data_IF_201964943328
#
_entry.id   IF_201964943328
#
_cell.length_a   1.000
_cell.length_b   1.000
_cell.length_c   1.000
_cell.angle_alpha   90.00
_cell.angle_beta   90.00
_cell.angle_gamma   90.00
#
_symmetry.space_group_name_H-M   'P 1'
#
loop_
_entity.id
_entity.type
_entity.pdbx_description
1 polymer ?
#
# COMPACT_ATOMS: atom_id res chain seq x y z
N UNK A 1 -41.44 -68.87 -12.38
CA UNK A 1 -40.35 -67.94 -13.08
C UNK A 1 -40.09 -66.57 -12.79
N UNK A 2 -39.44 -65.61 -11.96
CA UNK A 2 -39.19 -64.22 -11.60
C UNK A 2 -37.83 -64.00 -12.15
N UNK A 3 -38.97 -63.16 -13.76
CA UNK A 3 -37.58 -61.58 -14.40
C UNK A 3 -37.38 -60.59 -12.98
N UNK A 4 -36.17 -60.89 -13.11
CA UNK A 4 -35.67 -59.17 -12.20
C UNK A 4 -35.77 -58.36 -13.24
N UNK A 5 -36.05 -57.12 -12.99
CA UNK A 5 -35.75 -56.10 -13.63
C UNK A 5 -34.67 -55.33 -13.31
N UNK A 6 -33.73 -55.31 -13.63
CA UNK A 6 -32.39 -54.51 -13.45
C UNK A 6 -32.87 -53.05 -14.18
N UNK A 7 -32.75 -52.17 -13.17
CA UNK A 7 -33.62 -50.57 -13.38
C UNK A 7 -31.77 -50.10 -13.58
N UNK A 8 -31.44 -49.92 -14.66
CA UNK A 8 -30.53 -49.14 -15.38
C UNK A 8 -30.45 -47.69 -14.59
N UNK A 9 -30.12 -47.35 -13.39
CA UNK A 9 -30.25 -46.06 -12.91
C UNK A 9 -29.06 -45.86 -13.05
N UNK A 10 -27.94 -46.30 -13.20
CA UNK A 10 -26.33 -45.86 -13.47
C UNK A 10 -25.84 -44.70 -14.32
N UNK A 11 -26.59 -44.59 -15.85
CA UNK A 11 -26.20 -43.54 -16.21
C UNK A 11 -26.77 -41.94 -15.79
N UNK A 12 -27.97 -41.97 -15.32
CA UNK A 12 -28.43 -40.83 -14.80
C UNK A 12 -27.97 -40.50 -13.79
N UNK A 13 -27.48 -41.22 -12.54
CA UNK A 13 -26.23 -40.47 -11.59
C UNK A 13 -24.97 -40.01 -12.12
N UNK A 14 -24.57 -40.84 -12.76
CA UNK A 14 -23.24 -40.37 -13.39
C UNK A 14 -23.10 -38.50 -14.16
N UNK A 15 -23.86 -38.78 -14.94
CA UNK A 15 -24.07 -37.22 -15.65
C UNK A 15 -24.84 -35.84 -14.25
N UNK A 16 -25.51 -36.94 -13.26
CA UNK A 16 -26.06 -35.60 -12.01
C UNK A 16 -24.76 -35.31 -11.39
N UNK A 17 -23.61 -36.37 -10.95
CA UNK A 17 -22.48 -35.70 -10.61
C UNK A 17 -21.65 -34.99 -11.56
N UNK A 18 -21.44 -35.49 -12.51
CA UNK A 18 -20.32 -34.09 -13.44
C UNK A 18 -20.94 -33.11 -13.89
N UNK A 19 -22.45 -33.05 -13.78
CA UNK A 19 -23.07 -31.41 -14.35
C UNK A 19 -22.94 -30.87 -12.45
N UNK A 20 -22.81 -31.49 -11.38
CA UNK A 20 -22.60 -30.88 -10.46
C UNK A 20 -21.24 -30.48 -9.79
N UNK A 21 -20.57 -31.24 -10.59
CA UNK A 21 -18.60 -30.50 -10.18
C UNK A 21 -18.20 -29.70 -11.23
N UNK A 22 -18.97 -29.79 -12.41
CA UNK A 22 -19.07 -28.75 -13.41
C UNK A 22 -19.57 -27.45 -12.55
N UNK A 23 -20.62 -27.26 -12.24
CA UNK A 23 -21.22 -25.89 -11.93
C UNK A 23 -20.70 -25.41 -10.38
N UNK A 24 -20.04 -26.24 -10.04
CA UNK A 24 -18.77 -25.81 -8.07
C UNK A 24 -17.54 -25.54 -8.73
N UNK A 25 -17.07 -25.89 -9.76
CA UNK A 25 -15.81 -25.68 -10.41
C UNK A 25 -16.02 -23.56 -11.26
N UNK A 26 -17.08 -23.55 -11.59
CA UNK A 26 -17.36 -22.20 -12.16
C UNK A 26 -16.92 -20.89 -11.45
N UNK A 27 -17.16 -21.11 -10.12
CA UNK A 27 -16.73 -20.30 -8.60
C UNK A 27 -15.70 -19.85 -8.85
N UNK A 28 -14.73 -20.45 -8.67
CA UNK A 28 -13.53 -20.01 -8.99
C UNK A 28 -12.99 -19.88 -10.22
N UNK A 29 -13.20 -19.93 -11.07
CA UNK A 29 -12.54 -19.49 -12.56
C UNK A 29 -12.90 -17.98 -12.80
N UNK A 30 -14.06 -17.07 -12.32
CA UNK A 30 -14.63 -15.85 -12.68
C UNK A 30 -13.91 -14.83 -11.43
N UNK A 31 -13.45 -15.36 -10.70
CA UNK A 31 -13.05 -14.54 -9.32
C UNK A 31 -11.59 -14.68 -9.60
N UNK A 32 -11.19 -12.73 -9.86
CA UNK A 32 -10.04 -12.78 -9.23
C UNK A 32 -9.14 -13.04 -8.54
N UNK A 33 -7.68 -13.38 -8.46
CA UNK A 33 -7.15 -14.08 -7.22
C UNK A 33 -6.32 -12.61 -6.79
N UNK A 34 -7.37 -12.03 -5.47
CA UNK A 34 -6.96 -10.74 -5.24
C UNK A 34 -5.54 -10.76 -4.51
N UNK A 35 -5.22 -12.14 -3.83
CA UNK A 35 -3.91 -12.09 -2.93
C UNK A 35 -2.43 -11.78 -3.78
N UNK A 36 -2.91 -12.20 -5.17
CA UNK A 36 -1.77 -11.88 -6.32
C UNK A 36 -1.49 -9.99 -6.37
N UNK A 37 -2.65 -9.21 -5.78
CA UNK A 37 -2.25 -7.74 -6.06
C UNK A 37 -1.49 -7.45 -5.09
N UNK A 38 -0.36 -6.55 -4.87
CA UNK A 38 0.57 -6.02 -4.04
C UNK A 38 -0.63 -5.34 -3.39
N UNK A 39 -0.94 -5.68 -2.19
CA UNK A 39 -1.77 -4.93 -0.77
C UNK A 39 -0.77 -4.45 0.04
N UNK A 40 -1.12 -3.19 0.94
CA UNK A 40 -0.38 -2.80 2.33
C UNK A 40 -1.11 -3.56 2.89
N UNK A 41 -0.90 -4.13 3.95
CA UNK A 41 -1.92 -4.71 5.32
C UNK A 41 -1.44 -3.67 6.24
N UNK A 42 -1.75 -2.51 5.88
CA UNK A 42 -1.59 -1.18 6.80
C UNK A 42 -1.83 0.25 6.28
N UNK A 43 -2.05 1.29 7.00
CA UNK A 43 -3.14 2.63 6.58
C UNK A 43 -2.25 3.00 5.57
N UNK A 44 -0.86 2.96 5.45
CA UNK A 44 0.22 3.70 4.07
C UNK A 44 -0.06 2.56 2.74
N UNK A 45 0.22 3.71 2.25
CA UNK A 45 0.89 2.91 0.67
C UNK A 45 1.81 2.24 0.38
N UNK A 46 2.76 1.35 -0.48
CA UNK A 46 3.88 0.65 -1.08
C UNK A 46 4.06 1.32 -2.05
N UNK A 47 5.35 1.42 -2.84
CA UNK A 47 5.55 1.88 -3.70
C UNK A 47 7.30 1.53 -4.09
N UNK A 48 7.51 1.09 -5.54
CA UNK A 48 9.00 0.60 -5.80
C UNK A 48 9.36 1.64 -6.76
N UNK A 49 10.92 1.84 -6.66
CA UNK A 49 11.45 2.38 -7.71
C UNK A 49 12.83 2.24 -7.69
N UNK A 50 13.19 1.09 -8.62
CA UNK A 50 14.60 0.51 -8.94
C UNK A 50 14.79 -0.88 -7.57
N UNK A 51 16.08 -0.08 -7.22
CA UNK A 51 16.69 -0.84 -5.63
C UNK A 51 15.58 -0.14 -4.68
N UNK A 52 15.07 0.98 -4.63
CA UNK A 52 13.94 1.44 -3.52
C UNK A 52 12.48 0.89 -3.62
N UNK A 53 12.62 0.63 -2.07
CA UNK A 53 10.89 0.22 -1.87
C UNK A 53 10.44 1.19 -0.74
N UNK A 54 9.45 1.92 -0.65
CA UNK A 54 8.95 2.80 0.38
C UNK A 54 7.46 1.81 0.91
N UNK A 55 7.48 1.56 1.95
CA UNK A 55 6.69 1.21 2.64
C UNK A 55 6.10 1.49 3.60
N UNK A 56 4.88 1.32 3.62
CA UNK A 56 3.45 2.14 4.52
C UNK A 56 3.85 3.80 4.78
N UNK A 57 3.50 4.09 3.21
CA UNK A 57 3.73 5.78 3.48
C UNK A 57 2.40 5.99 3.86
N UNK A 58 2.54 6.99 4.41
CA UNK A 58 1.20 8.05 4.98
C UNK A 58 1.28 9.37 5.36
N UNK A 59 1.03 10.15 5.42
CA UNK A 59 1.22 12.04 5.78
C UNK A 59 -0.09 12.01 7.27
N UNK A 60 0.41 12.01 8.00
CA UNK A 60 -0.05 12.82 9.06
C UNK A 60 -0.42 14.69 9.45
N UNK A 61 -1.33 15.09 9.25
CA UNK A 61 -1.93 16.36 9.49
C UNK A 61 -3.06 16.86 9.77
N UNK A 62 -3.18 17.95 10.51
CA UNK A 62 -4.20 18.61 11.12
C UNK A 62 -5.12 19.21 9.99
N UNK A 63 -5.06 19.48 9.36
CA UNK A 63 -6.05 20.51 7.66
C UNK A 63 -5.25 20.26 6.37
N UNK A 64 -6.10 20.18 5.59
CA UNK A 64 -5.30 20.39 4.06
C UNK A 64 -4.65 21.97 4.27
N UNK A 65 -3.94 21.74 3.31
CA UNK A 65 -2.61 23.08 3.26
C UNK A 65 -1.96 23.58 4.34
N UNK A 66 -1.89 22.51 5.68
CA UNK A 66 -0.93 22.01 6.53
C UNK A 66 0.04 21.52 6.49
N UNK A 67 1.39 21.62 7.24
CA UNK A 67 2.59 20.83 7.63
C UNK A 67 1.77 19.58 7.90
N UNK A 68 2.29 18.69 7.02
CA UNK A 68 1.77 16.81 7.47
C UNK A 68 3.22 16.08 7.97
N UNK A 69 3.60 15.64 8.88
CA UNK A 69 4.14 14.25 9.31
C UNK A 69 4.09 12.91 7.92
N UNK A 70 4.89 12.35 7.45
CA UNK A 70 5.64 11.53 6.62
C UNK A 70 5.74 10.23 7.43
N UNK A 71 4.81 9.15 7.42
CA UNK A 71 5.59 7.65 8.04
C UNK A 71 5.76 6.93 6.95
N UNK A 72 7.07 6.19 7.69
CA UNK A 72 6.90 4.91 6.59
C UNK A 72 8.26 4.42 7.28
N UNK A 73 8.58 3.86 5.87
CA UNK A 73 9.73 3.55 5.68
C UNK A 73 10.26 3.50 3.92
N UNK A 74 11.82 3.66 4.02
CA UNK A 74 12.32 3.32 3.03
C UNK A 74 13.41 2.60 2.91
N UNK A 75 13.95 1.40 1.89
CA UNK A 75 14.35 0.13 1.95
C UNK A 75 15.07 0.20 0.43
N UNK A 76 16.46 0.24 1.19
CA UNK A 76 17.31 0.22 -0.09
C UNK A 76 18.05 -1.09 -0.25
N UNK A 77 17.36 -1.53 -1.60
CA UNK A 77 17.87 -3.32 -1.80
C UNK A 77 18.82 -3.30 -3.11
N UNK A 78 19.74 -1.90 -3.01
CA UNK A 78 21.21 -1.89 -3.86
C UNK A 78 22.18 -2.18 -3.27
N UNK A 79 23.41 -2.36 -3.57
CA UNK A 79 24.58 -1.86 -3.79
C UNK A 79 25.11 -1.09 -3.11
N UNK A 80 24.61 -0.20 -4.13
CA UNK A 80 25.09 1.19 -3.63
C UNK A 80 24.23 2.42 -2.54
N UNK A 81 24.37 3.44 -1.97
CA UNK A 81 24.13 4.37 -1.07
C UNK A 81 22.42 4.94 -2.53
N UNK A 82 21.74 5.46 -2.06
CA UNK A 82 21.10 6.13 -3.57
C UNK A 82 20.59 7.20 -1.89
N UNK A 83 20.20 8.33 -2.72
CA UNK A 83 19.21 9.61 -2.27
C UNK A 83 17.96 9.40 -3.34
N UNK A 84 16.97 9.81 -2.11
CA UNK A 84 15.47 9.57 -2.41
C UNK A 84 14.91 11.33 -2.31
N UNK A 85 14.47 11.72 -3.12
CA UNK A 85 13.78 13.05 -3.64
C UNK A 85 12.52 12.94 -3.42
N UNK A 86 11.21 13.16 -2.33
CA UNK A 86 10.11 12.79 -2.09
C UNK A 86 9.73 14.49 -1.99
N UNK A 87 8.54 14.49 -2.52
CA UNK A 87 8.07 15.97 -3.26
C UNK A 87 6.39 15.87 -2.67
N UNK A 88 5.50 16.48 -2.17
CA UNK A 88 4.48 16.56 -2.04
C UNK A 88 3.91 18.23 -1.55
N UNK A 89 3.37 18.92 -3.03
CA UNK A 89 2.55 19.66 -2.62
C UNK A 89 3.65 20.79 -3.28
N UNK A 90 3.83 22.05 -2.65
CA UNK A 90 5.24 23.29 -2.67
C UNK A 90 6.69 21.86 -2.39
N UNK A 91 6.43 21.31 -1.57
CA UNK A 91 7.86 20.84 -0.50
C UNK A 91 8.28 19.70 -1.24
N UNK A 92 9.75 19.62 -1.00
CA UNK A 92 10.41 18.90 -1.41
C UNK A 92 11.75 18.31 -0.62
N UNK A 93 11.66 17.14 0.23
CA UNK A 93 12.92 16.50 1.16
C UNK A 93 13.72 15.81 0.44
N UNK A 94 14.63 15.39 0.82
CA UNK A 94 16.13 14.79 0.18
C UNK A 94 16.22 13.57 1.29
N UNK A 95 16.52 12.89 1.21
CA UNK A 95 17.00 11.76 2.31
C UNK A 95 17.81 10.56 1.30
N UNK A 96 19.05 10.37 1.99
CA UNK A 96 20.13 9.48 1.74
C UNK A 96 19.84 8.05 2.55
N UNK A 97 19.51 7.32 1.70
CA UNK A 97 19.58 5.49 2.30
C UNK A 97 20.80 4.87 1.73
N UNK A 98 21.39 4.32 2.57
CA UNK A 98 22.70 3.75 2.42
C UNK A 98 22.10 2.07 1.93
N UNK A 99 23.69 1.47 1.11
CA UNK A 99 23.21 0.15 0.48
C UNK A 99 22.73 -0.81 1.91
N UNK A 100 21.85 -1.15 1.57
CA UNK A 100 20.89 -2.54 2.16
C UNK A 100 20.70 -2.37 3.62
N UNK A 101 20.25 -1.08 3.56
CA UNK A 101 19.63 0.07 4.86
C UNK A 101 18.02 0.04 4.48
N UNK A 102 17.28 0.13 5.55
CA UNK A 102 15.95 0.73 6.22
C UNK A 102 15.61 1.17 6.84
N UNK A 103 15.73 2.66 6.59
CA UNK A 103 15.20 4.05 7.11
C UNK A 103 13.75 4.08 7.85
N UNK A 104 13.41 4.28 8.59
CA UNK A 104 12.11 4.14 9.29
C UNK A 104 12.27 6.01 8.96
N UNK A 105 10.80 6.68 8.94
CA UNK A 105 10.04 8.21 8.15
C UNK A 105 9.25 7.99 9.47
N UNK A 106 9.55 9.37 10.54
CA UNK A 106 8.40 9.41 11.57
C UNK A 106 8.32 8.83 13.08
N UNK A 107 7.18 9.08 13.60
CA UNK A 107 7.38 7.67 14.79
C UNK A 107 8.40 8.61 16.10
N UNK A 108 8.90 7.55 17.15
CA UNK A 108 10.17 7.99 17.81
C UNK A 108 11.21 7.53 17.62
N UNK A 109 11.38 6.34 16.34
CA UNK A 109 12.87 6.19 16.21
C UNK A 109 13.43 6.59 14.69
N UNK A 110 12.18 6.63 14.09
CA UNK A 110 12.62 7.32 12.52
C UNK A 110 12.88 8.57 12.60
N UNK A 111 13.27 9.37 10.86
CA UNK A 111 13.25 10.43 10.91
C UNK A 111 12.42 11.56 10.30
N UNK A 112 12.62 12.65 11.46
CA UNK A 112 11.46 13.59 11.18
C UNK A 112 11.59 14.11 9.81
N UNK A 113 10.30 13.88 8.62
CA UNK A 113 10.66 14.35 7.60
C UNK A 113 8.61 15.06 7.35
N UNK A 114 8.66 16.25 7.02
CA UNK A 114 7.15 17.19 7.51
C UNK A 114 7.53 17.82 6.11
N UNK A 115 6.10 17.82 5.26
CA UNK A 115 6.27 17.87 3.90
C UNK A 115 4.68 18.80 3.90
N UNK A 116 4.70 19.49 2.92
CA UNK A 116 3.32 20.37 2.35
C UNK A 116 1.99 19.31 2.23
N UNK A 117 0.81 19.43 2.90
CA UNK A 117 -0.12 18.66 2.95
C UNK A 117 -1.34 19.34 1.85
N UNK A 118 -1.74 18.93 0.80
CA UNK A 118 -2.61 20.10 -0.20
C UNK A 118 -3.89 19.70 0.44
N UNK A 119 -3.96 18.30 0.64
CA UNK A 119 -5.68 17.43 0.68
C UNK A 119 -5.93 17.65 2.29
N UNK A 120 -6.83 17.44 2.53
CA UNK A 120 -7.45 17.19 3.69
C UNK A 120 -7.70 15.88 4.55
N UNK A 121 -7.30 15.72 5.85
CA UNK A 121 -7.27 14.49 6.59
C UNK A 121 -8.49 13.47 5.85
N UNK A 122 -8.30 12.71 5.59
CA UNK A 122 -9.37 11.36 4.74
C UNK A 122 -9.23 11.07 3.59
N UNK A 123 -8.82 11.92 2.84
CA UNK A 123 -8.15 12.02 1.36
C UNK A 123 -7.45 11.46 1.08
N UNK A 124 -6.94 11.59 -0.19
CA UNK A 124 -5.47 11.49 -0.61
C UNK A 124 -4.58 12.52 -1.42
N UNK A 125 -3.15 12.36 -1.50
CA UNK A 125 -2.15 13.51 -1.69
C UNK A 125 -1.56 12.21 -2.46
N UNK A 126 -0.88 13.23 -4.05
CA UNK A 126 0.32 12.83 -4.75
C UNK A 126 1.26 12.76 -4.05
N UNK A 127 2.04 11.97 -4.15
CA UNK A 127 3.62 11.61 -3.84
C UNK A 127 4.19 11.85 -4.51
N UNK A 128 5.50 12.29 -4.93
CA UNK A 128 6.80 11.80 -5.62
C UNK A 128 7.86 11.32 -5.32
N UNK A 129 8.22 10.19 -5.76
CA UNK A 129 9.64 10.08 -5.13
C UNK A 129 10.74 9.56 -6.20
N UNK A 130 11.65 10.45 -6.36
CA UNK A 130 12.70 10.66 -7.45
C UNK A 130 13.94 9.86 -7.00
N UNK A 131 14.76 9.25 -7.59
CA UNK A 131 16.10 9.12 -7.57
C UNK A 131 16.75 8.99 -8.97
N UNK A 132 17.85 9.31 -8.98
CA UNK A 132 19.12 9.41 -9.97
C UNK A 132 19.25 8.47 -10.84
N UNK A 133 19.09 7.08 -10.05
CA UNK A 133 19.24 6.03 -10.81
C UNK A 133 18.05 5.48 -11.65
N UNK A 134 16.67 5.48 -11.67
CA UNK A 134 15.52 4.39 -11.57
C UNK A 134 14.49 5.73 -11.65
N UNK A 135 14.93 7.39 -11.90
CA UNK A 135 13.57 8.06 -12.44
C UNK A 135 12.59 8.53 -11.55
N UNK A 136 11.70 8.87 -11.64
CA UNK A 136 10.22 9.42 -10.58
C UNK A 136 9.04 8.09 -10.71
N UNK A 137 8.37 7.88 -9.56
CA UNK A 137 7.56 7.26 -9.54
C UNK A 137 6.19 8.25 -8.45
N UNK A 138 5.02 8.20 -8.96
CA UNK A 138 4.23 9.02 -8.07
C UNK A 138 3.06 8.16 -7.87
N UNK A 139 2.42 7.92 -6.24
CA UNK A 139 1.68 7.28 -5.28
C UNK A 139 0.72 8.82 -4.63
N UNK A 140 -0.52 7.88 -4.82
CA UNK A 140 -1.66 8.37 -4.55
C UNK A 140 -1.40 7.86 -2.71
N UNK A 141 -0.86 9.06 -1.61
CA UNK A 141 -0.36 8.47 -0.58
C UNK A 141 -1.57 9.22 0.69
N UNK A 142 -2.22 8.39 1.54
CA UNK A 142 -3.46 8.56 2.38
C UNK A 142 -2.76 9.81 3.28
N UNK A 143 -3.92 11.01 3.71
CA UNK A 143 -3.80 11.79 4.80
C UNK A 143 -4.51 11.27 5.88
N UNK A 144 -4.18 11.57 7.08
CA UNK A 144 -4.88 11.02 8.35
C UNK A 144 -4.16 12.48 9.30
N UNK A 145 -5.40 11.95 10.05
CA UNK A 145 -5.55 12.99 11.10
C UNK A 145 -4.94 12.54 12.89
N UNK A 146 -5.06 13.30 13.62
CA UNK A 146 -4.76 12.86 14.89
C UNK A 146 -5.68 12.74 15.83
N UNK A 147 -6.29 12.12 15.46
CA UNK A 147 -7.94 11.36 16.33
C UNK A 147 -7.17 10.22 16.78
N UNK A 148 -7.00 9.16 16.46
CA UNK A 148 -6.37 7.88 16.67
C UNK A 148 -5.02 8.25 17.43
N UNK A 149 -5.26 7.52 18.58
CA UNK A 149 -4.10 7.59 20.02
C UNK A 149 -2.54 7.50 19.25
N UNK A 150 -2.22 6.66 18.23
CA UNK A 150 -1.15 6.04 17.52
C UNK A 150 -0.84 7.56 16.73
N UNK A 151 -1.59 8.34 16.23
CA UNK A 151 -1.64 9.67 15.78
C UNK A 151 -1.72 10.60 15.84
N UNK A 152 -1.95 10.58 17.14
CA UNK A 152 -2.21 12.16 17.98
C UNK A 152 -0.54 12.69 18.15
N UNK A 153 0.29 12.41 18.86
CA UNK A 153 1.29 12.68 19.04
C UNK A 153 2.32 13.33 17.50
N UNK A 154 2.01 12.77 16.30
CA UNK A 154 2.51 12.89 15.33
C UNK A 154 2.33 14.19 14.23
N UNK A 155 1.13 14.84 14.52
CA UNK A 155 0.78 15.65 13.81
C UNK A 155 1.90 17.08 14.06
N UNK A 156 2.56 17.91 12.86
CA UNK A 156 3.23 18.57 13.31
C UNK A 156 2.67 19.91 13.95
N UNK A 157 3.46 20.75 15.06
CA UNK A 157 2.88 21.88 15.38
C UNK A 157 2.56 22.99 14.06
N UNK A 158 1.92 23.75 14.09
CA UNK A 158 1.63 24.55 12.99
C UNK A 158 3.03 25.91 13.43
N UNK A 159 3.82 25.96 12.78
CA UNK A 159 4.80 26.82 12.41
C UNK A 159 4.16 27.95 12.37
N UNK A 160 3.49 29.13 13.64
CA UNK A 160 3.08 30.10 13.56
C UNK A 160 4.43 31.37 12.93
N UNK A 161 4.68 31.44 11.61
CA UNK A 161 5.64 32.80 11.22
C UNK A 161 4.79 33.94 12.17
N UNK A 162 5.62 34.94 12.84
CA UNK A 162 5.39 36.00 13.52
C UNK A 162 6.63 37.22 12.79
#
# INVERSE_FOLDING_TARGET
VARSRRTSARPVAVGAVAVLAAVLSGCSATNPITTEVAYSASDGVRASLGDLTAENLLLVAAAADSPGALQGALSNRGDEALTVEIATGSSTERIRVASGETLLLGGTEGEDVVLDTPEAPGATTEMTLTTDAAGTVAVQVPVLDGTLPEYADLVPAETTEG
#
